data_IF_551612055842
#
_entry.id   IF_551612055842
#
_cell.length_a   1.000
_cell.length_b   1.000
_cell.length_c   1.000
_cell.angle_alpha   90.00
_cell.angle_beta   90.00
_cell.angle_gamma   90.00
#
_symmetry.space_group_name_H-M   'P 1'
#
loop_
_entity.id
_entity.type
_entity.pdbx_description
1 polymer ?
#
# COMPACT_ATOMS: atom_id res chain seq x y z
N UNK A 1 4.78 -19.49 6.34
CA UNK A 1 5.41 -18.50 7.34
C UNK A 1 6.39 -18.00 6.46
N UNK A 2 6.52 -16.55 6.63
CA UNK A 2 7.73 -15.92 6.21
C UNK A 2 9.11 -16.51 6.00
N UNK A 3 9.35 -15.91 5.58
CA UNK A 3 11.51 -16.72 5.15
C UNK A 3 12.46 -15.39 6.56
N UNK A 4 11.88 -14.72 6.68
CA UNK A 4 12.53 -13.80 7.50
C UNK A 4 11.93 -13.21 8.82
N UNK A 5 10.92 -13.90 8.95
CA UNK A 5 10.53 -14.18 10.34
C UNK A 5 9.69 -12.72 10.51
N UNK A 6 9.07 -12.06 9.49
CA UNK A 6 9.00 -10.27 9.91
C UNK A 6 7.52 -10.89 10.22
N UNK A 7 7.14 -9.93 11.39
CA UNK A 7 5.78 -10.08 12.13
C UNK A 7 4.90 -8.72 12.20
N UNK A 8 5.86 -7.74 11.56
CA UNK A 8 4.96 -6.07 11.34
C UNK A 8 6.03 -5.50 11.18
N UNK A 9 5.70 -4.27 10.13
CA UNK A 9 5.98 -3.52 9.39
C UNK A 9 5.70 -1.91 9.93
N UNK A 10 6.60 -1.48 10.45
CA UNK A 10 6.35 0.37 11.26
C UNK A 10 5.82 1.47 9.97
N UNK A 11 6.60 0.89 8.86
CA UNK A 11 6.08 2.05 7.49
C UNK A 11 6.35 0.99 6.35
N UNK A 12 5.81 1.10 5.26
CA UNK A 12 5.71 0.83 3.54
C UNK A 12 5.91 2.18 2.59
N UNK A 13 7.21 1.83 2.35
CA UNK A 13 6.73 2.79 0.97
C UNK A 13 6.81 1.90 -0.41
N UNK A 14 5.97 2.29 -1.56
CA UNK A 14 5.73 1.75 -2.63
C UNK A 14 6.11 2.30 -3.49
N UNK A 15 6.94 2.35 -4.76
CA UNK A 15 8.08 2.86 -5.46
C UNK A 15 8.48 2.74 -6.73
N UNK A 16 8.10 1.98 -7.49
CA UNK A 16 8.21 0.44 -8.32
C UNK A 16 7.97 1.43 -10.13
N UNK A 17 8.13 2.66 -10.31
CA UNK A 17 8.28 3.26 -11.58
C UNK A 17 6.95 2.83 -12.45
N UNK A 18 6.08 2.63 -11.60
CA UNK A 18 4.53 1.88 -12.94
C UNK A 18 4.14 0.59 -12.45
N UNK A 19 4.88 0.01 -11.83
CA UNK A 19 4.61 -1.27 -11.20
C UNK A 19 3.94 -1.43 -10.01
N UNK A 20 3.67 -0.35 -8.95
CA UNK A 20 3.29 -0.35 -7.44
C UNK A 20 2.34 -1.17 -6.93
N UNK A 21 1.34 -0.94 -8.06
CA UNK A 21 -0.09 -1.88 -8.00
C UNK A 21 0.28 -3.03 -8.03
N UNK A 22 1.24 -3.73 -8.72
CA UNK A 22 1.05 -5.15 -8.80
C UNK A 22 2.23 -5.98 -7.77
N UNK A 23 3.39 -4.42 -7.65
CA UNK A 23 4.22 -5.07 -6.34
C UNK A 23 2.97 -5.27 -4.59
N UNK A 24 1.97 -4.13 -4.88
CA UNK A 24 1.66 -3.93 -3.71
C UNK A 24 0.34 -4.57 -3.24
N UNK A 25 -0.39 -5.32 -4.24
CA UNK A 25 -1.13 -6.41 -4.43
C UNK A 25 -0.53 -7.76 -3.43
N UNK A 26 0.59 -7.92 -3.70
CA UNK A 26 0.63 -9.31 -2.98
C UNK A 26 0.91 -9.16 -1.49
N UNK A 27 1.17 -7.76 -0.85
CA UNK A 27 0.87 -7.88 0.50
C UNK A 27 0.22 -8.40 1.19
N UNK A 28 -0.29 -8.99 2.57
CA UNK A 28 -0.70 -9.16 3.36
C UNK A 28 -1.30 -8.08 4.21
N UNK A 29 -2.07 -7.00 4.18
CA UNK A 29 -2.19 -6.57 5.27
C UNK A 29 -2.84 -6.79 6.38
N UNK A 30 -3.43 -7.80 6.93
CA UNK A 30 -3.54 -7.97 8.26
C UNK A 30 -2.39 -8.52 8.76
N UNK A 31 -1.52 -9.82 7.86
CA UNK A 31 -0.36 -10.63 8.88
C UNK A 31 0.42 -9.22 9.17
N UNK A 32 1.30 -8.33 8.09
CA UNK A 32 2.27 -7.07 8.55
C UNK A 32 1.66 -5.87 9.01
N UNK A 33 0.66 -5.81 8.31
CA UNK A 33 0.06 -4.27 9.55
C UNK A 33 0.72 -2.93 9.59
N UNK A 34 1.31 -2.14 8.25
CA UNK A 34 1.91 -1.62 8.47
C UNK A 34 1.29 -0.53 9.14
N UNK A 35 1.79 0.17 9.89
CA UNK A 35 1.45 1.63 10.31
C UNK A 35 1.15 2.68 9.76
N UNK A 36 2.50 2.81 8.59
CA UNK A 36 2.26 4.07 7.61
C UNK A 36 2.27 3.14 6.21
N UNK A 37 1.62 3.75 5.01
CA UNK A 37 2.06 3.25 3.93
C UNK A 37 2.16 4.31 2.86
N UNK A 38 3.26 4.77 2.19
CA UNK A 38 2.93 5.78 0.98
C UNK A 38 3.09 5.04 0.01
N UNK A 39 2.11 5.20 -1.14
CA UNK A 39 2.23 4.58 -2.61
C UNK A 39 2.40 5.68 -3.88
N UNK A 40 3.35 5.09 -4.56
CA UNK A 40 3.11 6.04 -5.73
C UNK A 40 2.28 5.94 -6.72
N UNK A 41 1.58 6.97 -6.94
CA UNK A 41 0.31 6.31 -7.75
C UNK A 41 0.48 7.26 -9.24
N UNK A 42 1.36 8.21 -8.87
CA UNK A 42 1.07 9.17 -10.68
C UNK A 42 1.66 8.28 -11.81
N UNK A 43 1.98 7.31 -12.01
CA UNK A 43 2.51 6.37 -13.06
C UNK A 43 1.60 5.20 -13.27
N UNK A 44 0.62 5.38 -12.23
CA UNK A 44 -0.79 3.93 -12.12
C UNK A 44 -2.23 4.64 -13.47
N UNK A 45 -2.33 3.38 -14.31
CA UNK A 45 -3.26 3.39 -14.85
C UNK A 45 -4.56 4.17 -13.78
N UNK A 46 -5.61 4.62 -13.60
CA UNK A 46 -6.99 5.14 -13.14
C UNK A 46 -7.58 3.38 -12.31
N UNK A 47 -7.46 2.48 -12.78
CA UNK A 47 -7.95 1.78 -12.07
C UNK A 47 -7.45 0.96 -11.06
N UNK A 48 -5.89 1.23 -11.42
CA UNK A 48 -5.14 0.25 -10.34
C UNK A 48 -4.92 1.04 -8.90
N UNK A 49 -4.86 2.54 -9.22
CA UNK A 49 -5.29 3.44 -8.07
C UNK A 49 -6.55 3.75 -7.49
N UNK A 50 -7.75 3.35 -8.35
CA UNK A 50 -8.90 2.34 -7.50
C UNK A 50 -8.52 1.52 -6.71
N UNK A 51 -7.69 1.03 -7.15
CA UNK A 51 -7.79 -0.84 -6.28
C UNK A 51 -7.01 -0.50 -5.05
N UNK A 52 -5.58 0.38 -5.22
CA UNK A 52 -4.68 0.73 -4.25
C UNK A 52 -5.72 1.05 -2.81
N UNK A 53 -6.70 2.27 -3.51
CA UNK A 53 -7.69 2.65 -2.12
C UNK A 53 -8.70 1.47 -1.80
N UNK A 54 -9.21 0.96 -2.87
CA UNK A 54 -10.23 -0.36 -2.31
C UNK A 54 -9.46 -0.99 -1.35
N UNK A 55 -8.19 -1.64 -1.90
CA UNK A 55 -7.65 -2.38 -1.14
C UNK A 55 -7.19 -2.12 0.78
N UNK A 56 -6.88 -0.97 1.13
CA UNK A 56 -6.82 -0.19 2.00
C UNK A 56 -7.75 0.46 2.63
N UNK A 57 -8.70 0.89 1.90
CA UNK A 57 -10.00 1.07 2.94
C UNK A 57 -10.63 -0.12 3.59
N UNK A 58 -10.73 -1.73 2.50
CA UNK A 58 -11.28 -2.68 3.24
C UNK A 58 -10.12 -3.27 4.25
N UNK A 59 -9.26 -3.10 4.35
CA UNK A 59 -8.00 -3.17 5.26
C UNK A 59 -8.25 -2.27 6.68
N UNK A 60 -9.20 -1.67 6.59
CA UNK A 60 -9.41 -0.77 7.94
C UNK A 60 -8.50 0.75 7.61
N UNK A 61 -8.06 0.86 7.01
CA UNK A 61 -6.76 2.18 7.26
C UNK A 61 -7.78 3.68 7.02
N UNK A 62 -7.04 4.62 7.32
CA UNK A 62 -7.28 5.63 7.18
C UNK A 62 -6.53 6.46 5.85
N UNK A 63 -7.32 6.75 4.75
CA UNK A 63 -6.56 6.95 3.41
C UNK A 63 -6.73 8.47 3.20
N UNK A 64 -5.40 9.15 2.73
CA UNK A 64 -5.39 10.53 1.68
C UNK A 64 -4.63 10.42 0.70
N UNK A 65 -4.74 11.23 -0.31
CA UNK A 65 -3.94 11.76 -1.29
C UNK A 65 -3.58 13.08 -0.62
N UNK A 66 -1.96 13.14 -1.08
CA UNK A 66 -0.97 14.16 -0.65
C UNK A 66 0.21 14.41 -1.79
N UNK A 67 -0.03 15.12 -2.49
CA UNK A 67 1.53 15.66 -3.60
C UNK A 67 1.36 14.43 -4.53
N UNK A 68 -0.09 13.85 -5.06
CA UNK A 68 0.11 13.32 -6.14
C UNK A 68 0.18 11.24 -5.55
N UNK A 69 0.31 11.22 -4.14
CA UNK A 69 0.51 10.24 -3.54
C UNK A 69 -0.68 9.44 -3.19
N UNK A 70 -0.86 8.24 -2.38
CA UNK A 70 -1.75 8.32 -1.30
C UNK A 70 -1.04 7.48 -0.51
N UNK A 71 -1.28 8.29 0.69
CA UNK A 71 -1.14 7.85 1.98
C UNK A 71 -2.13 7.45 2.91
N UNK A 72 -1.70 6.19 4.12
CA UNK A 72 -2.43 5.42 4.33
C UNK A 72 -2.02 5.32 5.89
N UNK A 73 -3.06 4.90 7.13
CA UNK A 73 -2.75 4.71 8.50
C UNK A 73 -3.34 3.83 8.66
N UNK A 74 -3.06 2.63 10.15
CA UNK A 74 -3.99 1.86 10.38
C UNK A 74 -4.59 1.97 11.59
#
# INVERSE_FOLDING_TARGET
RDRNGVSHIDALLVECEGADWIVFEQLDLKRYRPGMIKIEVGALPAPEIGQVVVKLKTAGYQVSFQAEDVWAFA
#
